data_IF_523077402372
#
_entry.id   IF_523077402372
#
_cell.length_a   1.000
_cell.length_b   1.000
_cell.length_c   1.000
_cell.angle_alpha   90.00
_cell.angle_beta   90.00
_cell.angle_gamma   90.00
#
_symmetry.space_group_name_H-M   'P 1'
#
loop_
_entity.id
_entity.type
_entity.pdbx_description
1 polymer ?
#
# COMPACT_ATOMS: atom_id res chain seq x y z
N UNK A 1 6.25 10.97 -13.32
CA UNK A 1 5.92 10.97 -11.50
C UNK A 1 5.12 9.61 -11.71
N UNK A 2 5.14 8.76 -10.61
CA UNK A 2 3.98 7.47 -10.58
C UNK A 2 3.03 8.33 -9.24
N UNK A 3 2.24 8.19 -9.39
CA UNK A 3 0.55 8.57 -9.00
C UNK A 3 -0.47 7.32 -8.78
N UNK A 4 -1.16 7.82 -8.09
CA UNK A 4 -2.62 7.12 -8.06
C UNK A 4 -3.64 8.16 -8.92
N UNK A 5 -4.31 7.40 -9.84
CA UNK A 5 -5.09 8.23 -10.90
C UNK A 5 -6.63 8.92 -10.45
N UNK A 6 -6.99 9.96 -10.25
CA UNK A 6 -8.00 10.94 -9.63
C UNK A 6 -9.15 11.15 -11.03
N UNK A 7 -10.14 11.57 -10.62
CA UNK A 7 -10.52 12.25 -11.65
C UNK A 7 -10.54 14.01 -11.55
N UNK A 8 -9.73 14.00 -10.22
CA UNK A 8 -9.14 15.82 -10.36
C UNK A 8 -7.91 15.75 -10.95
N UNK A 9 -7.09 14.81 -11.19
CA UNK A 9 -5.33 14.89 -11.93
C UNK A 9 -5.75 14.74 -13.25
N UNK A 10 -6.46 13.95 -13.50
CA UNK A 10 -7.54 13.18 -14.78
C UNK A 10 -7.63 14.14 -15.60
N UNK A 11 -8.15 15.58 -14.96
CA UNK A 11 -8.30 16.99 -15.88
C UNK A 11 -7.09 17.49 -16.02
N UNK A 12 -5.76 17.46 -15.59
CA UNK A 12 -4.58 18.18 -15.78
C UNK A 12 -3.16 17.25 -16.54
N UNK A 13 -3.15 16.04 -16.48
CA UNK A 13 -2.54 14.89 -17.02
C UNK A 13 -3.55 14.07 -17.95
N UNK A 14 -2.62 12.74 -17.81
CA UNK A 14 -2.75 11.66 -18.90
C UNK A 14 -2.04 10.46 -17.71
N UNK A 15 -2.68 9.62 -17.95
CA UNK A 15 -1.89 8.28 -16.97
C UNK A 15 -1.92 7.26 -17.94
N UNK A 16 -0.74 6.14 -17.66
CA UNK A 16 -0.82 5.25 -18.52
C UNK A 16 -1.68 3.94 -17.97
N UNK A 17 -1.14 2.90 -18.22
CA UNK A 17 -1.99 1.80 -17.65
C UNK A 17 -1.32 1.56 -16.10
N UNK A 18 -1.36 0.56 -15.43
CA UNK A 18 -1.29 0.55 -14.11
C UNK A 18 0.29 0.09 -14.18
N UNK A 19 0.78 0.52 -13.14
CA UNK A 19 2.34 0.03 -12.87
C UNK A 19 1.72 -0.78 -11.90
N UNK A 20 1.53 -0.67 -11.07
CA UNK A 20 1.35 -1.47 -9.46
C UNK A 20 -0.17 -1.34 -9.10
N UNK A 21 -0.18 -2.80 -8.91
CA UNK A 21 -1.95 -2.52 -7.63
C UNK A 21 -1.83 -2.79 -6.44
N UNK A 22 -2.00 -1.83 -5.84
CA UNK A 22 -1.49 -1.76 -4.33
C UNK A 22 -3.31 -1.77 -3.30
N UNK A 23 -2.76 -1.87 -2.57
CA UNK A 23 -4.06 -2.00 -1.18
C UNK A 23 -3.63 -1.18 0.27
N UNK A 24 -4.59 -0.94 0.98
CA UNK A 24 -4.02 -0.34 2.39
C UNK A 24 -3.30 -1.25 3.26
N UNK A 25 -2.65 -0.91 4.07
CA UNK A 25 -2.16 -1.85 5.10
C UNK A 25 -1.62 -1.07 6.42
N UNK A 26 -2.19 -1.73 7.27
CA UNK A 26 -1.25 -0.78 8.95
C UNK A 26 0.01 -1.60 8.99
N UNK A 27 0.86 -0.69 9.36
CA UNK A 27 2.08 -0.66 10.03
C UNK A 27 1.43 -0.45 11.81
N UNK A 28 2.36 -1.73 12.36
CA UNK A 28 2.04 -2.29 13.66
C UNK A 28 3.25 -2.66 14.32
N UNK A 29 3.58 -2.65 15.46
CA UNK A 29 4.95 -3.27 16.41
C UNK A 29 4.40 -4.39 16.68
N UNK A 30 6.08 -5.13 16.13
CA UNK A 30 5.67 -6.54 15.92
C UNK A 30 6.22 -7.50 17.64
N UNK A 31 5.52 -8.43 18.24
CA UNK A 31 4.91 -9.36 17.09
C UNK A 31 3.60 -9.06 17.49
N UNK A 32 3.13 -7.85 17.66
CA UNK A 32 1.39 -7.86 17.70
C UNK A 32 0.72 -8.37 16.74
N UNK A 33 -0.08 -9.48 16.63
CA UNK A 33 -1.39 -9.80 16.11
C UNK A 33 -2.18 -9.11 15.66
N UNK A 34 -2.51 -9.08 14.06
CA UNK A 34 -4.08 -8.60 13.57
C UNK A 34 -5.43 -8.67 14.44
N UNK A 35 -5.48 -9.54 15.64
CA UNK A 35 -6.58 -10.09 15.93
C UNK A 35 -6.72 -8.54 16.93
N UNK A 36 -5.52 -8.02 17.22
CA UNK A 36 -5.72 -7.08 18.71
C UNK A 36 -6.20 -5.55 17.51
N UNK A 37 -5.90 -5.83 16.19
CA UNK A 37 -6.54 -4.23 15.49
C UNK A 37 -8.15 -4.04 16.04
N UNK A 38 -8.97 -4.87 16.31
CA UNK A 38 -9.96 -4.32 16.78
C UNK A 38 -9.83 -3.63 18.01
N UNK A 39 -9.04 -3.69 18.37
CA UNK A 39 -8.89 -2.86 20.03
C UNK A 39 -7.81 -1.61 19.86
N UNK A 40 -7.67 -1.16 18.77
CA UNK A 40 -6.15 -0.53 18.53
C UNK A 40 -6.44 0.63 16.93
N UNK A 41 -7.95 0.94 16.76
CA UNK A 41 -8.07 1.62 15.81
C UNK A 41 -7.73 2.96 16.12
N UNK A 42 -5.83 3.29 16.09
CA UNK A 42 -5.18 4.71 16.21
C UNK A 42 -4.09 4.30 16.03
N UNK A 43 -3.66 5.27 14.98
CA UNK A 43 -4.08 6.22 14.57
C UNK A 43 -3.54 6.63 12.84
N UNK A 44 -4.68 7.10 12.00
CA UNK A 44 -4.88 7.22 10.41
C UNK A 44 -4.42 7.98 9.66
N UNK A 45 -4.15 8.14 8.36
CA UNK A 45 -3.63 9.14 7.50
C UNK A 45 -4.54 10.31 7.42
N UNK A 46 -4.07 11.28 7.03
CA UNK A 46 -5.36 12.84 6.56
C UNK A 46 -6.68 11.94 5.57
N UNK A 47 -6.01 11.19 4.84
CA UNK A 47 -7.29 10.86 3.62
C UNK A 47 -8.47 10.04 4.14
N UNK A 48 -8.30 9.82 5.19
CA UNK A 48 -9.82 9.03 5.56
C UNK A 48 -10.17 10.46 6.59
N UNK A 49 -10.16 11.64 7.08
CA UNK A 49 -10.80 12.36 7.54
C UNK A 49 -12.46 12.55 6.97
N UNK A 50 -11.89 12.83 5.55
CA UNK A 50 -13.13 13.47 4.56
C UNK A 50 -13.84 12.12 4.52
N UNK A 51 -13.79 10.98 4.38
CA UNK A 51 -14.57 9.88 4.42
C UNK A 51 -16.09 9.82 4.83
N UNK A 52 -17.39 9.66 4.61
CA UNK A 52 -18.25 10.18 5.23
C UNK A 52 -19.47 8.45 5.22
N UNK A 53 -18.56 7.27 4.55
CA UNK A 53 -18.87 6.24 4.32
C UNK A 53 -17.75 4.92 4.70
N UNK A 54 -18.43 3.29 4.78
CA UNK A 54 -17.98 2.33 4.66
C UNK A 54 -16.66 2.60 6.05
N UNK A 55 -15.74 1.70 5.92
CA UNK A 55 -14.23 1.72 6.65
C UNK A 55 -13.43 2.79 6.95
N UNK A 56 -13.49 3.62 5.98
CA UNK A 56 -13.10 4.97 6.20
C UNK A 56 -13.86 5.78 6.96
N UNK A 57 -15.18 6.15 6.77
CA UNK A 57 -16.24 6.95 7.91
C UNK A 57 -15.39 5.99 9.32
N UNK A 58 -15.34 4.61 9.75
CA UNK A 58 -14.60 4.30 11.02
C UNK A 58 -13.59 4.95 11.18
N UNK A 59 -12.63 5.02 10.76
CA UNK A 59 -11.27 5.60 10.36
C UNK A 59 -11.27 7.33 10.68
N UNK A 60 -11.93 7.65 9.78
CA UNK A 60 -12.17 9.17 10.03
C UNK A 60 -12.99 9.76 11.37
N UNK A 61 -13.91 9.11 11.87
CA UNK A 61 -14.64 9.54 13.07
C UNK A 61 -13.85 9.37 13.89
N UNK A 62 -12.60 8.15 14.21
CA UNK A 62 -11.76 7.89 15.20
C UNK A 62 -10.75 8.79 15.40
N UNK A 63 -10.80 9.32 14.02
CA UNK A 63 -9.39 10.51 13.97
C UNK A 63 -10.48 12.08 14.22
N UNK A 64 -11.25 12.13 14.04
CA UNK A 64 -11.92 13.59 14.32
C UNK A 64 -12.17 13.22 16.29
N UNK A 65 -12.23 11.95 16.38
CA UNK A 65 -12.26 11.98 18.07
C UNK A 65 -11.37 12.26 18.59
N UNK A 66 -9.74 11.74 18.41
CA UNK A 66 -9.09 11.68 18.97
C UNK A 66 -7.78 12.55 17.54
N UNK A 67 -7.97 14.04 17.27
CA UNK A 67 -6.69 14.64 17.47
C UNK A 67 -5.56 14.61 16.93
N UNK A 68 -4.97 14.68 17.93
CA UNK A 68 -3.71 14.12 18.65
C UNK A 68 -3.07 13.06 18.05
N UNK A 69 -3.69 12.08 17.89
CA UNK A 69 -3.14 11.27 16.68
C UNK A 69 -2.70 11.76 15.67
N UNK A 70 -2.91 12.36 15.01
CA UNK A 70 -2.59 12.73 13.32
C UNK A 70 -1.04 13.57 13.43
N UNK A 71 0.17 12.88 13.30
CA UNK A 71 1.36 12.83 12.64
C UNK A 71 1.25 13.80 11.61
N UNK A 72 2.52 14.96 12.09
CA UNK A 72 2.62 15.87 10.71
C UNK A 72 3.32 14.93 9.69
N UNK A 73 4.51 14.17 10.03
CA UNK A 73 5.64 13.12 9.82
C UNK A 73 5.63 11.77 9.80
N UNK A 74 6.42 11.30 9.03
CA UNK A 74 5.77 10.00 8.43
C UNK A 74 7.59 9.41 9.67
N UNK A 75 8.38 10.26 10.49
CA UNK A 75 9.03 9.24 11.51
C UNK A 75 8.10 9.20 13.15
N UNK A 76 7.58 10.26 13.05
CA UNK A 76 6.35 10.57 14.34
C UNK A 76 5.24 9.42 14.12
N UNK A 77 4.98 8.99 13.47
CA UNK A 77 3.97 7.78 12.91
C UNK A 77 4.95 6.47 13.34
N UNK A 78 6.28 6.28 13.14
CA UNK A 78 6.96 5.50 12.98
C UNK A 78 7.10 5.40 14.87
N UNK A 79 7.88 6.48 15.28
CA UNK A 79 8.12 6.35 16.69
C UNK A 79 6.85 5.56 17.70
N UNK A 80 5.58 6.36 16.75
CA UNK A 80 4.12 6.57 17.98
C UNK A 80 3.85 4.65 17.70
N UNK A 81 3.81 4.32 16.68
CA UNK A 81 3.71 2.93 16.82
C UNK A 81 5.08 1.83 17.23
N UNK A 82 6.08 2.49 17.76
CA UNK A 82 6.88 1.51 18.49
C UNK A 82 6.66 2.01 20.03
N UNK A 83 6.71 3.14 20.45
CA UNK A 83 6.33 3.35 21.72
C UNK A 83 5.12 3.40 22.30
N UNK A 84 3.82 3.92 21.49
CA UNK A 84 2.57 4.93 21.71
C UNK A 84 1.55 3.63 21.43
N UNK A 85 1.80 2.17 21.39
CA UNK A 85 0.57 1.85 21.30
C UNK A 85 -0.02 2.15 19.87
N UNK A 86 0.38 2.48 19.00
CA UNK A 86 -0.10 2.65 17.79
C UNK A 86 -0.14 2.27 16.23
N UNK A 87 -1.12 2.41 15.44
CA UNK A 87 -1.21 1.80 14.49
C UNK A 87 -1.55 2.61 13.01
N UNK A 88 -0.48 3.00 12.22
CA UNK A 88 -0.47 3.45 10.71
C UNK A 88 -0.72 3.21 9.64
N UNK A 89 -2.01 3.43 9.24
CA UNK A 89 -2.20 3.28 7.77
C UNK A 89 -1.50 3.58 6.71
N UNK A 90 -1.03 3.37 5.43
CA UNK A 90 -0.65 3.72 4.15
C UNK A 90 -0.94 2.73 3.17
N UNK A 91 -0.08 3.16 2.21
CA UNK A 91 -0.46 2.54 0.88
C UNK A 91 0.61 1.43 1.22
N UNK A 92 0.53 0.15 0.70
CA UNK A 92 0.85 -1.51 1.14
C UNK A 92 2.44 -1.43 0.77
N UNK A 93 2.76 -1.12 -0.66
CA UNK A 93 4.37 -0.26 -1.31
C UNK A 93 5.33 0.20 0.46
N UNK A 94 4.72 0.96 0.92
CA UNK A 94 5.26 2.00 1.73
C UNK A 94 5.07 1.77 2.84
N UNK A 95 4.55 0.62 3.71
CA UNK A 95 4.58 0.06 4.87
C UNK A 95 5.38 -0.99 4.90
N UNK A 96 5.11 -1.75 3.62
CA UNK A 96 6.07 -2.76 3.43
C UNK A 96 8.03 -2.68 3.57
N UNK A 97 8.11 -1.51 2.43
CA UNK A 97 9.51 -0.98 2.59
C UNK A 97 9.67 -0.25 3.84
N UNK A 98 8.58 0.32 4.68
CA UNK A 98 9.42 0.41 5.97
C UNK A 98 9.71 -0.77 6.82
N UNK A 99 8.80 -1.36 7.12
CA UNK A 99 9.51 -2.69 7.88
C UNK A 99 10.68 -3.02 7.54
N UNK A 100 10.71 -2.91 6.16
CA UNK A 100 12.48 -3.19 5.56
C UNK A 100 13.43 -2.64 5.97
N UNK A 101 13.26 -1.44 6.56
CA UNK A 101 14.11 -0.19 6.16
C UNK A 101 14.68 -0.52 7.68
N UNK A 102 13.33 -0.60 8.92
CA UNK A 102 13.22 -0.56 10.13
C UNK A 102 14.53 -1.70 10.22
N UNK A 103 13.97 -3.39 9.57
CA UNK A 103 14.68 -4.16 9.51
C UNK A 103 16.31 -4.35 9.66
N UNK A 104 16.25 -3.58 8.27
CA UNK A 104 17.99 -3.32 8.05
C UNK A 104 18.83 -2.66 8.95
N UNK A 105 17.73 -1.17 9.27
CA UNK A 105 18.71 -0.74 10.48
C UNK A 105 18.96 -1.01 11.73
N UNK A 106 18.30 -2.54 12.14
CA UNK A 106 18.23 -2.59 13.20
C UNK A 106 18.63 -4.65 13.21
N UNK A 107 20.10 -4.27 12.35
CA UNK A 107 20.43 -6.35 12.10
C UNK A 107 19.68 -6.93 12.08
N UNK A 108 18.68 -6.59 10.95
CA UNK A 108 17.79 -8.13 11.08
C UNK A 108 16.58 -8.38 12.13
N UNK A 109 16.66 -7.63 13.04
CA UNK A 109 15.66 -7.70 14.09
C UNK A 109 13.76 -6.73 13.67
N UNK A 110 13.26 -7.92 13.37
CA UNK A 110 11.65 -7.22 13.67
C UNK A 110 11.49 -6.31 14.73
N UNK A 111 10.99 -5.05 14.61
CA UNK A 111 10.18 -4.04 15.48
C UNK A 111 8.76 -3.86 15.07
N UNK A 112 9.31 -3.86 13.48
CA UNK A 112 7.46 -3.98 12.52
C UNK A 112 7.12 -4.78 12.28
N UNK A 113 6.17 -4.85 11.52
CA UNK A 113 5.31 -5.52 10.94
C UNK A 113 3.88 -5.26 10.21
N UNK A 114 3.83 -5.86 9.54
CA UNK A 114 2.25 -4.84 8.50
C UNK A 114 0.95 -6.03 8.81
N UNK A 115 -0.28 -5.73 8.82
CA UNK A 115 -1.39 -6.06 8.54
C UNK A 115 -1.62 -6.77 7.00
N UNK A 116 -2.68 -8.08 7.06
CA UNK A 116 -2.79 -8.47 5.72
C UNK A 116 -3.27 -7.12 5.00
N UNK A 117 -3.40 -7.12 3.14
CA UNK A 117 -3.58 -6.02 2.59
C UNK A 117 -5.25 -6.08 2.54
N UNK A 118 -6.07 -4.63 3.31
CA UNK A 118 -7.31 -4.36 3.20
C UNK A 118 -7.69 -2.89 2.48
N UNK A 119 -9.06 -2.70 1.99
CA UNK A 119 -9.74 -1.61 1.68
C UNK A 119 -9.86 -1.50 0.16
N UNK A 120 -9.93 -0.69 -0.33
CA UNK A 120 -9.86 -0.45 -1.52
C UNK A 120 -8.98 -0.66 -2.70
N UNK A 121 -8.86 -1.24 -4.05
CA UNK A 121 -7.98 -1.47 -4.69
C UNK A 121 -7.56 -0.21 -5.30
N UNK A 122 -6.05 0.69 -5.12
CA UNK A 122 -4.85 1.49 -5.21
C UNK A 122 -4.78 1.14 -6.80
N UNK A 123 -4.59 1.58 -7.91
CA UNK A 123 -3.52 1.58 -8.99
C UNK A 123 -2.77 3.01 -9.11
N UNK A 124 -1.65 2.64 -9.29
CA UNK A 124 -0.23 3.28 -9.37
C UNK A 124 0.28 3.82 -10.79
N UNK A 125 0.01 4.56 -11.40
CA UNK A 125 0.40 4.77 -12.72
C UNK A 125 1.45 6.13 -12.86
N UNK A 126 1.52 5.99 -14.39
CA UNK A 126 2.89 7.12 -14.69
C UNK A 126 1.80 8.42 -15.08
N UNK A 127 2.27 9.65 -14.51
CA UNK A 127 1.35 10.79 -14.84
C UNK A 127 2.14 11.13 -15.45
N UNK A 128 1.85 11.20 -16.87
CA UNK A 128 2.43 12.25 -18.19
C UNK A 128 1.68 13.63 -18.37
N UNK A 129 2.27 14.39 -18.88
CA UNK A 129 1.64 15.64 -19.60
C UNK A 129 0.47 15.40 -20.38
N UNK A 130 -0.24 16.21 -20.32
CA UNK A 130 -1.67 16.42 -20.62
C UNK A 130 -1.88 15.90 -22.49
N UNK A 131 -2.66 15.53 -23.22
CA UNK A 131 -2.70 15.84 -24.74
C UNK A 131 -1.19 15.26 -25.21
N UNK A 132 -0.09 14.77 -24.69
CA UNK A 132 1.00 13.69 -25.30
C UNK A 132 0.71 12.57 -25.82
N UNK A 133 0.95 12.52 -27.58
CA UNK A 133 1.30 11.32 -28.31
C UNK A 133 2.23 10.24 -27.65
N UNK A 134 2.93 10.19 -26.84
CA UNK A 134 3.88 9.37 -26.38
C UNK A 134 3.01 8.57 -25.30
N UNK A 135 1.82 8.51 -24.90
CA UNK A 135 1.13 7.81 -23.58
C UNK A 135 0.68 6.15 -24.39
N UNK A 136 0.61 6.32 -25.91
CA UNK A 136 0.25 4.93 -26.70
C UNK A 136 2.01 4.14 -26.21
N UNK A 137 2.79 4.70 -26.43
CA UNK A 137 4.55 4.06 -26.47
C UNK A 137 4.35 3.47 -24.88
N UNK A 138 4.22 4.08 -24.37
CA UNK A 138 4.33 3.91 -22.94
C UNK A 138 3.76 2.93 -22.29
N UNK A 139 2.29 3.02 -22.90
CA UNK A 139 1.09 1.37 -22.66
C UNK A 139 1.62 0.43 -23.21
N UNK A 140 2.02 0.44 -24.29
CA UNK A 140 2.40 -0.27 -24.76
C UNK A 140 4.06 -1.41 -24.26
N UNK A 141 4.71 -0.47 -24.30
CA UNK A 141 5.91 -0.56 -22.98
C UNK A 141 5.86 -1.24 -22.09
N UNK A 142 5.22 -0.55 -21.09
CA UNK A 142 4.72 -1.23 -20.08
C UNK A 142 3.74 -2.78 -19.99
N UNK A 143 3.07 -2.81 -20.91
CA UNK A 143 2.41 -4.27 -21.29
C UNK A 143 3.35 -5.32 -21.70
N UNK A 144 4.25 -4.84 -22.63
CA UNK A 144 5.14 -5.86 -22.73
C UNK A 144 6.36 -6.41 -21.48
N UNK A 145 6.63 -5.08 -21.00
CA UNK A 145 7.58 -5.16 -19.70
C UNK A 145 6.34 -6.54 -18.63
N UNK A 146 4.98 -6.28 -18.45
CA UNK A 146 4.31 -6.83 -17.92
C UNK A 146 3.77 -8.51 -18.68
N UNK A 147 3.97 -8.58 -19.77
CA UNK A 147 3.59 -9.67 -20.30
C UNK A 147 4.64 -10.60 -20.18
N UNK A 148 5.79 -9.85 -20.47
CA UNK A 148 7.24 -10.75 -20.09
C UNK A 148 7.72 -11.50 -19.17
N UNK A 149 7.20 -10.49 -18.33
CA UNK A 149 7.07 -11.12 -16.93
C UNK A 149 8.44 -10.07 -15.82
N UNK A 150 8.74 -9.29 -16.88
CA UNK A 150 10.10 -8.48 -16.05
C UNK A 150 9.66 -7.05 -15.51
N UNK A 151 8.65 -6.86 -15.24
CA UNK A 151 8.53 -5.93 -14.33
C UNK A 151 8.07 -6.78 -13.35
N UNK A 152 7.47 -8.14 -12.96
CA UNK A 152 7.64 -9.03 -11.86
C UNK A 152 8.83 -8.96 -11.43
N UNK A 153 9.88 -9.54 -11.76
CA UNK A 153 10.86 -9.70 -11.75
C UNK A 153 11.77 -8.65 -11.14
N UNK A 154 11.77 -7.07 -11.66
CA UNK A 154 12.05 -6.28 -10.90
C UNK A 154 11.60 -6.01 -9.88
N UNK A 155 10.08 -6.20 -9.28
CA UNK A 155 9.23 -5.97 -8.09
C UNK A 155 9.83 -7.27 -7.17
N UNK A 156 9.99 -8.27 -7.54
CA UNK A 156 10.63 -9.03 -6.71
C UNK A 156 11.84 -8.79 -6.36
N UNK A 157 12.75 -8.69 -7.14
CA UNK A 157 14.17 -8.25 -6.47
C UNK A 157 14.34 -7.58 -6.17
N UNK A 158 13.42 -6.09 -6.20
CA UNK A 158 13.68 -4.63 -5.27
C UNK A 158 12.76 -4.95 -4.09
N UNK A 159 11.46 -5.67 -4.38
CA UNK A 159 10.57 -5.67 -2.94
C UNK A 159 11.41 -6.37 -1.94
N UNK A 160 11.45 -5.99 -0.51
CA UNK A 160 12.19 -6.53 0.68
C UNK A 160 12.04 -7.80 1.00
N UNK A 161 12.59 -8.97 1.19
CA UNK A 161 12.25 -9.90 1.41
C UNK A 161 12.04 -9.60 3.19
N UNK A 162 10.95 -9.63 4.11
CA UNK A 162 10.44 -9.41 4.93
C UNK A 162 9.68 -10.06 5.68
N UNK A 163 9.66 -11.03 5.01
CA UNK A 163 8.42 -12.34 5.24
C UNK A 163 8.96 -13.04 6.95
N UNK A 164 9.97 -13.09 7.42
CA UNK A 164 9.66 -13.18 8.77
C UNK A 164 9.38 -12.19 9.88
N UNK A 165 9.53 -10.53 9.54
CA UNK A 165 8.59 -9.75 10.13
C UNK A 165 7.16 -10.01 9.89
N UNK A 166 6.60 -10.98 9.48
CA UNK A 166 5.07 -10.69 9.55
C UNK A 166 4.72 -11.69 10.34
N UNK A 167 3.66 -11.33 11.69
CA UNK A 167 3.12 -12.12 12.60
C UNK A 167 2.23 -13.30 12.02
N UNK A 168 2.09 -13.75 12.98
CA UNK A 168 0.62 -15.63 12.31
C UNK A 168 1.42 -16.24 10.78
N UNK A 169 2.14 -15.69 10.05
CA UNK A 169 2.65 -16.21 8.87
C UNK A 169 3.41 -18.25 9.08
N UNK A 170 2.50 -18.79 9.74
CA UNK A 170 2.82 -20.09 9.80
C UNK A 170 3.10 -20.42 8.11
N UNK A 171 4.08 -20.14 7.23
CA UNK A 171 3.74 -20.38 5.80
C UNK A 171 2.56 -20.26 4.94
N UNK A 172 2.63 -18.44 5.09
CA UNK A 172 1.72 -18.10 3.51
C UNK A 172 2.56 -18.47 2.34
N UNK A 173 1.92 -19.11 1.79
CA UNK A 173 2.26 -19.76 0.74
C UNK A 173 2.68 -18.71 -0.16
N UNK A 174 3.74 -18.60 -1.03
CA UNK A 174 4.45 -17.49 -1.46
C UNK A 174 3.24 -17.03 -2.27
N UNK A 175 2.91 -15.40 -2.20
CA UNK A 175 2.02 -15.07 -3.01
C UNK A 175 2.07 -15.16 -4.65
N UNK A 176 1.31 -15.89 -4.94
CA UNK A 176 1.15 -16.49 -6.41
C UNK A 176 0.72 -14.94 -7.00
N UNK A 177 1.07 -13.73 -7.64
CA UNK A 177 0.89 -12.68 -8.43
C UNK A 177 0.36 -13.12 -9.61
N UNK A 178 0.57 -14.25 -10.12
CA UNK A 178 -0.66 -14.96 -11.23
C UNK A 178 -1.78 -15.20 -10.83
N UNK A 179 -2.85 -15.78 -9.80
CA UNK A 179 -3.57 -16.30 -9.64
C UNK A 179 -4.31 -14.83 -9.02
N UNK A 180 -4.08 -13.87 -8.61
CA UNK A 180 -4.69 -12.14 -8.88
C UNK A 180 -5.24 -11.73 -10.14
N UNK A 181 -4.28 -12.37 -10.37
CA UNK A 181 -4.56 -11.60 -12.57
C UNK A 181 -5.37 -12.29 -13.18
N UNK A 182 -5.58 -13.68 -12.73
CA UNK A 182 -6.42 -13.88 -13.96
C UNK A 182 -8.39 -14.20 -13.87
N UNK A 183 -8.87 -13.75 -12.28
CA UNK A 183 -9.79 -13.45 -11.75
C UNK A 183 -10.82 -12.55 -12.43
N UNK A 184 -9.85 -11.18 -12.35
CA UNK A 184 -10.51 -10.02 -13.13
C UNK A 184 -10.48 -9.52 -15.07
N UNK A 185 -9.71 -10.29 -15.40
CA UNK A 185 -10.00 -10.25 -17.06
C UNK A 185 -11.27 -11.12 -17.37
N UNK A 186 -11.48 -12.22 -16.59
CA UNK A 186 -12.41 -12.99 -16.85
C UNK A 186 -13.52 -12.64 -17.16
N UNK A 187 -14.36 -11.43 -16.55
CA UNK A 187 -15.85 -10.50 -16.29
C UNK A 187 -15.60 -9.79 -17.22
N UNK A 188 -14.93 -9.79 -17.96
CA UNK A 188 -14.89 -7.75 -18.90
C UNK A 188 -15.17 -8.53 -20.32
N UNK A 189 -15.59 -9.65 -20.44
CA UNK A 189 -15.95 -9.60 -21.84
C UNK A 189 -16.60 -10.69 -21.67
N UNK A 190 -17.95 -10.78 -21.44
CA UNK A 190 -18.78 -11.60 -21.40
C UNK A 190 -20.25 -10.37 -21.46
#
# INVERSE_FOLDING_TARGET
MVLTPTPKRARFMDFTIPLLIDRGRFMLRYPEEESRLAAVLQPFSLLDKAATSGYGKILGDSLRTNPHLLFRDYNGAIENVLNHNAVYLRVGIEVLNRVYEDMKANNGKCRLTASKPFGDVRFLSFGLKKDQHYNNAFNEGLSRLRESGLLTHWFNHYIPQIDKCFVGIRHVAKVDNRKLLVRHFAKANK
#
